data_IF_113326849720
#
_entry.id   IF_113326849720
#
_cell.length_a   1.000
_cell.length_b   1.000
_cell.length_c   1.000
_cell.angle_alpha   90.00
_cell.angle_beta   90.00
_cell.angle_gamma   90.00
#
_symmetry.space_group_name_H-M   'P 1'
#
loop_
_entity.id
_entity.type
_entity.pdbx_description
1 polymer ?
#
# COMPACT_ATOMS: atom_id res chain seq x y z
N UNK A 1 -7.23 -18.13 8.09
CA UNK A 1 -6.28 -17.08 7.57
C UNK A 1 -5.25 -17.93 8.26
N UNK A 2 -3.85 -18.12 7.52
CA UNK A 2 -2.84 -18.32 8.32
C UNK A 2 -2.07 -17.23 8.33
N UNK A 3 -0.44 -16.93 8.49
CA UNK A 3 0.01 -16.29 9.14
C UNK A 3 0.62 -15.00 8.50
N UNK A 4 0.82 -15.67 6.41
CA UNK A 4 1.20 -14.78 5.72
C UNK A 4 -0.03 -13.91 5.31
N UNK A 5 -1.17 -14.45 5.21
CA UNK A 5 -2.63 -13.86 4.95
C UNK A 5 -3.24 -12.64 6.24
N UNK A 6 -2.67 -13.55 7.53
CA UNK A 6 -2.95 -12.22 8.20
C UNK A 6 -1.93 -11.19 8.10
N UNK A 7 -0.13 -11.58 7.95
CA UNK A 7 0.35 -10.51 7.62
C UNK A 7 0.05 -9.26 6.64
N UNK A 8 -0.38 -10.03 5.29
CA UNK A 8 -0.99 -9.34 4.38
C UNK A 8 -1.81 -8.24 4.89
N UNK A 9 -2.63 -8.38 5.36
CA UNK A 9 -4.20 -7.92 5.55
C UNK A 9 -3.78 -6.63 6.68
N UNK A 10 -3.11 -6.88 7.36
CA UNK A 10 -2.17 -6.04 8.58
C UNK A 10 -1.54 -4.74 7.32
N UNK A 11 -0.64 -5.02 6.63
CA UNK A 11 0.09 -4.28 5.83
C UNK A 11 -1.33 -3.38 4.55
N UNK A 12 -2.11 -4.22 4.55
CA UNK A 12 -3.32 -3.33 3.13
C UNK A 12 -4.48 -2.94 4.33
N UNK A 13 -4.42 -3.33 5.88
CA UNK A 13 -4.76 -1.90 6.96
C UNK A 13 -4.02 -1.01 7.43
N UNK A 14 -2.53 -1.19 7.31
CA UNK A 14 -1.76 0.19 7.50
C UNK A 14 -2.34 1.00 6.18
N UNK A 15 -1.63 0.36 4.93
CA UNK A 15 -1.62 1.49 3.83
C UNK A 15 -3.19 2.27 3.67
N UNK A 16 -4.31 1.40 4.04
CA UNK A 16 -5.45 1.77 4.08
C UNK A 16 -5.67 3.11 5.08
N UNK A 17 -5.12 3.25 5.58
CA UNK A 17 -5.22 4.46 6.98
C UNK A 17 -5.06 5.46 6.24
N UNK A 18 -4.00 5.49 4.87
CA UNK A 18 -3.06 6.48 4.52
C UNK A 18 -4.03 7.00 2.75
N UNK A 19 -4.52 8.04 3.04
CA UNK A 19 -4.92 8.88 2.14
C UNK A 19 -4.18 8.66 1.14
N UNK A 20 -4.26 8.22 -0.14
CA UNK A 20 -3.67 8.25 -1.34
C UNK A 20 -4.04 8.49 -2.69
N UNK A 21 -5.44 9.15 -2.97
CA UNK A 21 -5.71 9.25 -4.19
C UNK A 21 -4.55 9.66 -5.60
N UNK A 22 -5.06 9.59 -6.79
CA UNK A 22 -3.87 9.45 -7.58
C UNK A 22 -3.52 11.44 -7.40
N UNK A 23 -2.27 11.33 -7.82
CA UNK A 23 -1.61 12.96 -7.29
C UNK A 23 -1.73 13.60 -6.24
N UNK A 24 -2.21 12.14 -4.67
CA UNK A 24 -1.50 12.37 -3.73
C UNK A 24 -1.07 11.65 -2.53
N UNK A 25 -0.06 10.92 -3.71
CA UNK A 25 1.20 9.98 -3.25
C UNK A 25 2.22 10.21 -2.43
N UNK A 26 2.22 11.64 -2.10
CA UNK A 26 3.51 12.03 -0.60
C UNK A 26 3.20 11.07 0.29
N UNK A 27 2.16 11.39 1.16
CA UNK A 27 1.98 10.55 2.33
C UNK A 27 2.31 9.19 2.54
N UNK A 28 1.77 8.57 1.29
CA UNK A 28 1.68 6.76 1.20
C UNK A 28 3.54 6.28 1.04
N UNK A 29 4.43 7.54 0.06
CA UNK A 29 5.55 7.17 -0.31
C UNK A 29 6.16 7.37 0.87
N UNK A 30 5.65 8.33 1.67
CA UNK A 30 7.03 8.53 3.04
C UNK A 30 6.79 7.23 4.05
N UNK A 31 5.38 6.81 3.91
CA UNK A 31 5.14 5.35 4.84
C UNK A 31 6.11 4.75 4.63
N UNK A 32 6.05 4.21 3.30
CA UNK A 32 7.09 3.10 2.41
C UNK A 32 8.69 3.58 2.59
N UNK A 33 9.09 4.63 2.65
CA UNK A 33 10.36 4.90 2.86
C UNK A 33 10.82 4.61 4.86
N UNK A 34 9.70 5.21 5.19
CA UNK A 34 9.89 4.53 6.94
C UNK A 34 9.53 3.55 6.99
N UNK A 35 8.86 2.63 6.19
CA UNK A 35 9.13 1.08 6.43
C UNK A 35 9.81 0.54 5.60
N UNK A 36 10.90 1.20 4.86
CA UNK A 36 11.68 0.88 4.59
C UNK A 36 13.74 0.74 5.30
N UNK A 37 13.36 2.20 5.95
CA UNK A 37 14.32 2.64 6.79
C UNK A 37 14.31 1.81 8.48
N UNK A 38 13.26 1.42 8.44
CA UNK A 38 13.28 0.49 9.92
C UNK A 38 13.57 -0.54 9.89
N UNK A 39 13.88 -1.68 8.01
CA UNK A 39 14.21 -2.26 7.78
C UNK A 39 15.23 -2.38 7.64
N UNK A 40 16.62 -1.04 7.60
CA UNK A 40 17.32 -1.16 6.94
C UNK A 40 18.01 -1.32 5.43
N UNK A 41 16.51 -1.17 4.98
CA UNK A 41 16.71 -1.39 3.73
C UNK A 41 16.72 0.10 2.53
N UNK A 42 17.48 0.10 1.66
CA UNK A 42 17.68 1.67 0.99
C UNK A 42 16.23 1.67 -0.19
N UNK A 43 16.05 2.92 0.31
CA UNK A 43 15.23 3.14 -0.60
C UNK A 43 15.53 4.65 -1.16
N UNK A 44 15.27 4.88 -2.52
CA UNK A 44 15.40 5.78 -3.51
C UNK A 44 13.81 6.32 -4.35
N UNK A 45 13.57 7.87 -4.23
CA UNK A 45 12.62 8.56 -5.07
C UNK A 45 13.52 8.81 -6.63
N UNK A 46 12.86 8.89 -8.00
CA UNK A 46 13.23 9.43 -8.82
C UNK A 46 12.41 11.05 -8.72
N UNK A 47 12.52 11.78 -10.32
CA UNK A 47 11.73 13.02 -9.91
C UNK A 47 10.54 12.94 -10.75
N UNK A 48 10.35 11.85 -10.48
CA UNK A 48 8.61 11.38 -11.35
C UNK A 48 7.73 11.09 -10.02
N UNK A 49 8.63 10.85 -8.52
CA UNK A 49 8.29 10.30 -7.72
C UNK A 49 8.21 8.89 -7.45
N UNK A 50 8.62 7.80 -8.23
CA UNK A 50 8.50 6.45 -7.92
C UNK A 50 9.34 5.89 -6.90
N UNK A 51 8.97 5.04 -6.05
CA UNK A 51 9.81 4.66 -5.34
C UNK A 51 10.20 3.53 -5.66
N UNK A 52 11.81 3.17 -5.00
CA UNK A 52 12.37 1.81 -5.38
C UNK A 52 12.84 1.52 -3.67
N UNK A 53 12.48 0.50 -3.30
CA UNK A 53 13.03 0.16 -2.25
C UNK A 53 13.68 -1.27 -2.48
N UNK A 54 15.20 -1.17 -2.22
CA UNK A 54 16.33 -2.40 -3.01
C UNK A 54 16.07 -3.61 -1.26
N UNK A 55 15.39 -4.30 -1.38
CA UNK A 55 15.96 -5.63 -0.28
C UNK A 55 17.00 -6.30 -0.47
N UNK A 56 17.85 -6.93 -0.04
CA UNK A 56 18.98 -7.69 -0.25
C UNK A 56 18.45 -9.28 -0.29
N UNK A 57 18.87 -9.76 -0.74
CA UNK A 57 18.76 -11.56 -1.21
C UNK A 57 18.73 -12.18 0.33
N UNK A 58 17.91 -13.34 0.21
CA UNK A 58 18.13 -13.94 1.39
C UNK A 58 19.16 -14.98 1.71
N UNK A 59 19.93 -15.72 2.07
CA UNK A 59 21.10 -16.00 2.53
C UNK A 59 20.95 -17.38 1.72
N UNK A 60 22.22 -17.78 0.69
CA UNK A 60 22.07 -18.27 -0.18
C UNK A 60 21.41 -18.27 -1.57
N UNK A 61 21.20 -17.00 -2.24
CA UNK A 61 20.38 -16.26 -3.06
C UNK A 61 21.21 -15.12 -3.52
N UNK A 62 22.84 -14.99 -3.09
CA UNK A 62 23.24 -13.75 -3.61
C UNK A 62 23.79 -13.78 -4.62
N UNK A 63 23.45 -14.96 -5.58
CA UNK A 63 23.97 -15.06 -7.39
C UNK A 63 22.50 -15.34 -8.19
N UNK A 64 21.40 -14.95 -7.60
CA UNK A 64 20.02 -15.25 -8.23
C UNK A 64 20.03 -13.51 -8.67
N UNK A 65 19.32 -13.93 -10.07
CA UNK A 65 18.71 -12.91 -10.82
C UNK A 65 18.19 -11.72 -9.73
N UNK A 66 18.12 -10.66 -9.55
CA UNK A 66 17.43 -10.03 -9.27
C UNK A 66 15.54 -9.78 -9.68
N UNK A 67 14.77 -9.71 -8.86
CA UNK A 67 13.16 -9.40 -9.25
C UNK A 67 12.99 -8.18 -8.95
N UNK A 68 12.03 -7.70 -9.56
CA UNK A 68 11.36 -6.65 -9.67
C UNK A 68 9.91 -7.00 -9.58
N UNK A 69 9.24 -6.51 -8.11
CA UNK A 69 7.89 -6.40 -7.86
C UNK A 69 7.03 -5.16 -8.00
N UNK A 70 6.55 -4.50 -9.00
CA UNK A 70 5.90 -3.25 -9.19
C UNK A 70 4.27 -3.37 -9.07
N UNK A 71 4.20 -1.94 -8.43
CA UNK A 71 2.96 -1.61 -8.00
C UNK A 71 2.50 0.06 -8.10
N UNK A 72 1.47 0.42 -7.55
CA UNK A 72 1.00 1.92 -8.04
C UNK A 72 0.87 2.61 -6.37
N UNK A 73 1.07 3.57 -6.26
CA UNK A 73 1.31 4.09 -4.80
C UNK A 73 -0.31 4.52 -4.61
N UNK A 74 -1.03 4.96 -5.52
CA UNK A 74 -2.60 5.98 -5.38
C UNK A 74 -3.49 4.74 -5.61
N UNK A 75 -4.83 5.13 -5.13
CA UNK A 75 -5.92 4.40 -5.47
C UNK A 75 -6.93 5.31 -5.78
N UNK A 76 -7.98 4.88 -6.99
CA UNK A 76 -8.77 5.67 -7.45
C UNK A 76 -10.24 5.86 -6.30
N UNK A 77 -10.63 7.30 -6.12
CA UNK A 77 -10.73 7.83 -5.19
C UNK A 77 -12.08 8.08 -5.41
N UNK A 78 -13.36 7.35 -5.10
CA UNK A 78 -14.96 7.06 -6.11
C UNK A 78 -15.42 6.87 -4.46
N UNK A 79 -16.79 7.39 -4.39
CA UNK A 79 -17.81 7.46 -3.30
C UNK A 79 -19.08 6.98 -3.94
N UNK A 80 -19.94 6.85 -3.03
CA UNK A 80 -21.44 7.10 -3.47
C UNK A 80 -21.63 8.39 -2.91
N UNK A 81 -23.15 8.97 -3.59
CA UNK A 81 -23.55 10.58 -3.06
C UNK A 81 -23.78 10.56 -2.16
N UNK A 82 -23.87 9.27 -1.20
CA UNK A 82 -24.31 9.99 0.16
C UNK A 82 -23.16 9.76 1.62
N UNK A 83 -22.18 9.40 0.54
CA UNK A 83 -20.92 8.93 1.32
C UNK A 83 -20.28 10.43 2.15
N UNK A 84 -20.00 10.51 3.24
CA UNK A 84 -19.75 11.62 3.98
C UNK A 84 -18.10 11.82 3.48
N UNK A 85 -17.62 10.58 3.31
CA UNK A 85 -15.96 10.59 3.18
C UNK A 85 -15.06 11.56 2.49
N UNK A 86 -14.12 12.11 3.08
CA UNK A 86 -13.21 13.37 2.42
C UNK A 86 -12.01 12.31 2.24
N UNK A 87 -11.56 11.82 0.87
CA UNK A 87 -10.26 11.14 0.56
C UNK A 87 -9.19 12.08 0.82
N UNK A 88 -8.77 13.62 1.13
CA UNK A 88 -7.94 14.05 1.32
C UNK A 88 -7.56 14.04 2.73
N UNK A 89 -8.42 13.70 3.90
CA UNK A 89 -7.36 13.44 5.11
C UNK A 89 -8.57 11.88 5.79
N UNK A 90 -9.59 11.65 6.13
CA UNK A 90 -10.14 10.51 6.31
C UNK A 90 -9.55 8.72 5.64
N UNK A 91 -8.78 7.94 6.50
CA UNK A 91 -9.12 6.92 6.31
C UNK A 91 -10.16 6.12 5.61
N UNK A 92 -9.21 5.01 4.71
CA UNK A 92 -10.27 3.91 4.40
C UNK A 92 -10.87 2.77 5.62
N UNK A 93 -12.29 3.07 5.46
CA UNK A 93 -12.32 1.83 6.34
C UNK A 93 -12.64 0.12 5.90
N UNK A 94 -11.68 -0.77 6.29
CA UNK A 94 -11.95 -1.91 6.04
C UNK A 94 -13.07 -2.72 6.75
N UNK A 95 -14.00 -3.40 5.75
CA UNK A 95 -15.61 -3.61 6.57
C UNK A 95 -15.25 -5.46 5.77
N UNK A 96 -15.34 -6.38 6.66
CA UNK A 96 -15.05 -7.74 6.29
C UNK A 96 -17.04 -7.96 6.12
N UNK A 97 -17.02 -9.10 4.95
CA UNK A 97 -18.48 -9.31 5.41
C UNK A 97 -18.11 -10.73 4.40
N UNK A 98 -18.66 -11.59 5.43
CA UNK A 98 -17.97 -13.15 5.13
C UNK A 98 -16.74 -13.25 4.58
N UNK A 99 -16.55 -13.86 3.49
CA UNK A 99 -15.52 -13.56 2.75
C UNK A 99 -14.70 -12.60 1.81
N UNK A 100 -15.35 -11.48 1.67
CA UNK A 100 -15.37 -10.34 1.07
C UNK A 100 -14.76 -9.39 1.91
N UNK A 101 -13.88 -8.53 1.76
CA UNK A 101 -13.36 -6.93 2.26
C UNK A 101 -13.90 -5.92 1.33
N UNK A 102 -14.54 -5.32 1.75
CA UNK A 102 -15.14 -3.66 1.24
C UNK A 102 -14.88 -2.76 1.84
N UNK A 103 -14.88 -1.41 1.50
CA UNK A 103 -14.95 -0.37 2.21
C UNK A 103 -16.35 0.37 2.39
N UNK A 104 -16.60 1.59 3.06
CA UNK A 104 -17.76 1.79 3.60
C UNK A 104 -17.95 3.00 2.43
N UNK A 105 -19.00 2.70 1.60
CA UNK A 105 -19.62 3.32 0.87
C UNK A 105 -18.34 4.20 -0.36
N UNK A 106 -17.02 4.04 -0.29
CA UNK A 106 -16.01 4.26 -1.25
C UNK A 106 -15.44 3.27 -1.97
N UNK A 107 -14.78 3.69 -2.88
CA UNK A 107 -13.36 2.58 -3.57
C UNK A 107 -12.55 1.98 -2.38
N UNK A 108 -12.32 0.85 -2.57
CA UNK A 108 -11.65 0.37 -1.34
C UNK A 108 -10.00 0.58 -1.91
N UNK A 109 -9.64 0.31 -2.76
CA UNK A 109 -8.38 0.93 -2.87
C UNK A 109 -7.41 -0.75 -2.76
N UNK A 110 -7.77 -1.58 -3.18
CA UNK A 110 -7.68 -2.88 -3.17
C UNK A 110 -6.52 -3.62 -4.46
N UNK A 111 -7.34 -2.80 -5.58
CA UNK A 111 -6.27 -2.26 -6.77
C UNK A 111 -4.98 -1.11 -6.26
N UNK A 112 -3.89 -1.50 -6.45
CA UNK A 112 -2.96 -2.71 -6.06
C UNK A 112 -2.03 -2.57 -4.94
N UNK A 113 -3.32 -1.55 -3.51
CA UNK A 113 -3.07 -1.70 -2.50
C UNK A 113 -2.81 -3.32 -1.70
N UNK A 114 -3.65 -4.14 -2.16
CA UNK A 114 -3.25 -5.69 -1.28
C UNK A 114 -2.58 -6.36 -2.31
N UNK A 115 -1.23 -5.77 -3.09
CA UNK A 115 -0.34 -6.46 -3.66
C UNK A 115 0.82 -5.31 -3.71
N UNK A 116 0.59 -4.15 -2.94
CA UNK A 116 2.27 -3.37 -1.89
C UNK A 116 1.79 -4.18 -0.52
#
# INVERSE_FOLDING_TARGET
MDENDRRLMELFAAISRIPRCSKNEEAIARWFEAWAAERGFRARRDGAGNLLIAVPPAPGWERAPGVILQGHLDMVCEKTPASPHDFTRDPIRLIREGDWVRADGTTLGADNGVAL
#
